data_IF_184405977053
#
_entry.id   IF_184405977053
#
_cell.length_a   1.000
_cell.length_b   1.000
_cell.length_c   1.000
_cell.angle_alpha   90.00
_cell.angle_beta   90.00
_cell.angle_gamma   90.00
#
_symmetry.space_group_name_H-M   'P 1'
#
loop_
_entity.id
_entity.type
_entity.pdbx_description
1 polymer ?
#
# COMPACT_ATOMS: atom_id res chain seq x y z
N UNK A 1 -52.70 -0.57 -17.54
CA UNK A 1 -51.64 0.75 -18.80
C UNK A 1 -50.59 1.03 -17.23
N UNK A 2 -51.03 1.90 -16.57
CA UNK A 2 -50.43 2.47 -15.27
C UNK A 2 -49.47 1.70 -14.58
N UNK A 3 -49.87 0.48 -14.34
CA UNK A 3 -49.27 -0.71 -13.49
C UNK A 3 -48.13 -1.23 -14.33
N UNK A 4 -48.09 -1.34 -15.37
CA UNK A 4 -47.08 -2.13 -16.27
C UNK A 4 -45.95 -0.65 -16.51
N UNK A 5 -46.09 0.14 -16.48
CA UNK A 5 -45.28 1.21 -16.92
C UNK A 5 -44.42 1.69 -15.36
N UNK A 6 -45.37 1.64 -13.97
CA UNK A 6 -45.06 1.54 -12.67
C UNK A 6 -44.18 0.48 -12.44
N UNK A 7 -43.82 -0.76 -13.45
CA UNK A 7 -43.25 -1.92 -13.32
C UNK A 7 -41.63 -1.93 -14.04
N UNK A 8 -41.94 -1.51 -15.01
CA UNK A 8 -41.30 -1.15 -15.87
C UNK A 8 -39.96 0.13 -14.93
N UNK A 9 -40.60 1.12 -14.32
CA UNK A 9 -40.18 2.34 -13.51
C UNK A 9 -39.63 1.41 -12.39
N UNK A 10 -40.14 0.56 -11.70
CA UNK A 10 -39.89 0.15 -9.94
C UNK A 10 -38.52 -0.68 -10.62
N UNK A 11 -38.48 -1.64 -11.70
CA UNK A 11 -36.98 -2.19 -12.26
C UNK A 11 -35.80 -1.69 -12.38
N UNK A 12 -36.22 -0.74 -13.12
CA UNK A 12 -34.80 0.04 -13.66
C UNK A 12 -34.25 1.10 -12.10
N UNK A 13 -35.39 1.30 -11.65
CA UNK A 13 -34.81 2.12 -10.05
C UNK A 13 -34.14 1.12 -9.42
N UNK A 14 -34.47 -0.31 -9.20
CA UNK A 14 -33.74 -1.40 -8.63
C UNK A 14 -32.11 -1.87 -9.48
N UNK A 15 -32.37 -1.88 -10.75
CA UNK A 15 -31.11 -2.18 -11.37
C UNK A 15 -30.43 -0.86 -11.11
N UNK A 16 -30.39 0.19 -11.05
CA UNK A 16 -29.46 1.32 -10.68
C UNK A 16 -28.96 1.54 -9.49
N UNK A 17 -29.93 1.00 -8.33
CA UNK A 17 -29.35 1.17 -7.30
C UNK A 17 -28.52 -0.49 -6.63
N UNK A 18 -28.63 -1.65 -7.81
CA UNK A 18 -27.28 -2.63 -7.89
C UNK A 18 -26.17 -2.28 -8.32
N UNK A 19 -26.36 -1.49 -9.28
CA UNK A 19 -25.11 -1.12 -10.09
C UNK A 19 -24.34 -0.29 -9.46
N UNK A 20 -24.89 0.64 -8.46
CA UNK A 20 -24.44 1.60 -7.52
C UNK A 20 -23.97 0.90 -6.53
N UNK A 21 -24.31 -0.02 -5.52
CA UNK A 21 -23.80 -0.76 -4.89
C UNK A 21 -22.45 -1.99 -5.49
N UNK A 22 -22.17 -2.05 -6.17
CA UNK A 22 -21.78 -3.11 -6.83
C UNK A 22 -20.40 -1.80 -7.24
N UNK A 23 -20.71 -0.62 -7.88
CA UNK A 23 -19.33 0.29 -8.35
C UNK A 23 -18.88 0.83 -6.49
N UNK A 24 -20.00 0.92 -5.70
CA UNK A 24 -19.09 1.39 -4.21
C UNK A 24 -18.52 -0.07 -3.46
N UNK A 25 -19.21 -1.38 -3.59
CA UNK A 25 -18.36 -2.18 -3.26
C UNK A 25 -17.09 -2.70 -4.42
N UNK A 26 -17.25 -2.80 -5.68
CA UNK A 26 -15.61 -2.47 -5.99
C UNK A 26 -14.61 -1.29 -5.92
N UNK A 27 -15.60 0.13 -6.11
CA UNK A 27 -14.56 0.94 -5.58
C UNK A 27 -14.05 1.19 -4.47
N UNK A 28 -14.57 0.93 -3.01
CA UNK A 28 -14.03 0.69 -1.76
C UNK A 28 -13.05 -0.43 -2.23
N UNK A 29 -13.08 -1.13 -2.56
CA UNK A 29 -12.01 -2.43 -2.68
C UNK A 29 -10.97 -1.80 -3.28
N UNK A 30 -11.12 -1.14 -4.34
CA UNK A 30 -10.49 -0.19 -5.05
C UNK A 30 -9.15 1.07 -4.71
N UNK A 31 -9.97 1.40 -3.62
CA UNK A 31 -9.93 2.59 -2.40
C UNK A 31 -8.62 2.16 -1.45
N UNK A 32 -9.04 0.79 -0.92
CA UNK A 32 -8.51 0.12 -0.23
C UNK A 32 -7.00 0.15 -0.24
N UNK A 33 -6.71 0.09 -2.04
CA UNK A 33 -5.25 -0.85 -2.90
C UNK A 33 -4.48 0.55 -3.06
N UNK A 34 -5.48 1.93 -3.35
CA UNK A 34 -4.90 3.13 -3.16
C UNK A 34 -3.78 3.69 -2.51
N UNK A 35 -3.76 3.15 -1.25
CA UNK A 35 -3.02 3.15 -0.10
C UNK A 35 -2.01 3.71 -0.03
N UNK A 36 -0.91 4.21 -0.55
CA UNK A 36 0.30 4.88 -0.27
C UNK A 36 0.82 4.44 1.23
N UNK A 37 0.31 3.48 1.65
CA UNK A 37 0.90 3.05 2.98
C UNK A 37 2.11 3.48 3.33
N UNK A 38 2.95 4.57 3.46
CA UNK A 38 3.76 5.09 4.97
C UNK A 38 3.26 4.17 6.09
N UNK A 39 3.91 3.45 6.95
CA UNK A 39 3.75 3.33 7.99
C UNK A 39 4.89 4.05 9.44
N UNK A 40 4.96 4.80 10.04
CA UNK A 40 5.87 5.88 11.21
C UNK A 40 5.77 7.53 10.54
N UNK A 41 6.90 7.35 10.31
CA UNK A 41 7.74 9.09 9.84
C UNK A 41 7.81 8.69 9.08
N UNK A 42 7.91 8.74 7.15
CA UNK A 42 8.42 8.73 5.96
C UNK A 42 9.05 10.17 5.56
N UNK A 43 8.62 11.34 6.71
CA UNK A 43 8.96 12.41 5.84
C UNK A 43 10.60 12.65 6.92
N UNK A 44 10.06 12.77 7.95
CA UNK A 44 11.81 13.11 8.82
C UNK A 44 11.67 12.48 10.27
N UNK A 45 12.27 10.47 9.83
CA UNK A 45 11.92 9.81 10.74
C UNK A 45 12.23 8.28 10.95
N UNK A 46 12.05 7.96 11.06
CA UNK A 46 12.17 6.02 11.03
C UNK A 46 10.67 5.91 10.66
N UNK A 47 10.24 5.19 9.55
CA UNK A 47 9.56 4.99 9.22
C UNK A 47 9.07 3.53 7.47
N UNK A 48 8.41 3.31 7.58
CA UNK A 48 7.99 2.06 6.16
C UNK A 48 7.25 2.56 5.28
N UNK A 49 7.76 2.48 3.80
CA UNK A 49 7.09 2.96 2.93
C UNK A 49 7.18 1.90 2.08
N UNK A 50 5.53 1.19 1.28
CA UNK A 50 5.63 -0.28 0.28
C UNK A 50 6.32 1.28 -1.26
N UNK A 51 7.05 1.47 -2.22
CA UNK A 51 6.64 1.72 -3.30
C UNK A 51 5.72 1.43 -4.33
N UNK A 52 5.50 1.74 -5.34
CA UNK A 52 4.35 1.74 -6.37
C UNK A 52 4.72 -0.12 -7.19
N UNK A 53 6.09 -0.56 -7.01
CA UNK A 53 6.39 -1.79 -7.74
C UNK A 53 6.40 -2.42 -6.54
N UNK A 54 5.82 -2.12 -5.12
CA UNK A 54 5.39 -3.10 -4.23
C UNK A 54 7.00 -3.30 -3.34
N UNK A 55 8.27 -3.15 -3.69
CA UNK A 55 8.71 -2.60 -2.78
C UNK A 55 8.65 -2.12 -1.83
N UNK A 56 9.10 -2.44 -0.41
CA UNK A 56 9.05 -2.02 0.76
C UNK A 56 10.60 -1.51 1.32
N UNK A 57 10.79 0.02 1.71
CA UNK A 57 11.61 0.45 2.02
C UNK A 57 11.66 0.35 3.77
N UNK A 58 12.40 0.42 4.87
CA UNK A 58 12.09 0.48 6.13
C UNK A 58 13.29 1.25 7.06
N UNK A 59 13.22 2.00 7.41
CA UNK A 59 14.26 2.85 8.28
C UNK A 59 14.38 4.66 8.13
N UNK A 60 15.11 4.86 8.19
CA UNK A 60 15.12 6.62 8.67
C UNK A 60 15.03 7.42 7.16
N UNK A 61 14.42 8.62 7.40
CA UNK A 61 13.87 9.42 6.12
C UNK A 61 14.42 10.90 6.85
N UNK A 62 14.27 11.54 5.66
CA UNK A 62 14.60 13.14 5.80
C UNK A 62 14.17 13.53 4.75
N UNK A 63 13.28 14.64 4.67
CA UNK A 63 12.86 15.53 3.60
C UNK A 63 12.14 14.71 2.14
N UNK A 64 12.01 13.37 3.18
CA UNK A 64 10.31 12.33 1.94
C UNK A 64 11.43 10.91 1.51
N UNK A 65 13.23 11.53 1.67
CA UNK A 65 13.55 10.41 1.07
C UNK A 65 14.42 9.28 2.13
N UNK A 66 14.65 8.25 1.81
CA UNK A 66 15.67 7.55 2.33
C UNK A 66 16.72 7.89 2.83
N UNK A 67 17.20 7.79 3.99
CA UNK A 67 18.39 8.69 4.76
C UNK A 67 18.99 8.08 5.61
N UNK A 68 19.86 8.17 6.62
CA UNK A 68 20.83 6.88 7.24
C UNK A 68 20.12 5.37 7.49
N UNK A 69 19.87 4.74 8.23
CA UNK A 69 20.50 3.29 8.10
C UNK A 69 19.08 2.80 7.82
N UNK A 70 18.21 1.52 6.93
CA UNK A 70 17.61 0.79 6.53
C UNK A 70 17.91 0.14 5.49
N UNK A 71 16.19 -0.93 5.95
CA UNK A 71 16.63 -2.35 4.62
C UNK A 71 15.20 -1.89 3.65
N UNK A 72 15.97 -2.42 2.32
CA UNK A 72 14.89 -2.58 1.17
C UNK A 72 14.39 -3.91 1.19
N UNK A 73 13.15 -4.48 0.57
CA UNK A 73 12.90 -5.62 0.77
C UNK A 73 11.66 -5.47 -0.39
N UNK A 74 11.95 -6.22 -1.34
CA UNK A 74 11.32 -7.00 -2.51
C UNK A 74 9.97 -7.47 -1.81
N UNK A 75 9.02 -7.31 -2.88
CA UNK A 75 7.43 -7.84 -3.07
C UNK A 75 7.11 -9.54 -2.19
N UNK A 76 8.29 -10.01 -2.46
CA UNK A 76 8.89 -11.75 -2.23
C UNK A 76 8.98 -11.78 -0.96
N UNK A 77 9.30 -10.61 0.03
CA UNK A 77 10.26 -10.37 1.46
C UNK A 77 11.27 -10.79 1.05
N UNK A 78 12.23 -10.69 0.08
CA UNK A 78 13.65 -10.93 -0.24
C UNK A 78 13.96 -9.70 0.68
N UNK A 79 15.32 -9.74 1.41
CA UNK A 79 16.11 -8.59 1.49
C UNK A 79 16.88 -8.30 0.22
N UNK A 80 16.64 -7.01 -0.51
CA UNK A 80 17.66 -6.44 -1.52
C UNK A 80 18.75 -6.07 -1.48
N UNK A 81 18.68 -5.17 0.20
CA UNK A 81 19.81 -4.13 0.29
C UNK A 81 19.44 -3.66 1.87
N UNK A 82 20.31 -3.86 2.78
CA UNK A 82 20.80 -3.60 3.98
C UNK A 82 21.70 -2.60 4.65
N UNK A 83 21.56 -1.43 4.71
CA UNK A 83 22.95 -0.66 5.41
C UNK A 83 22.25 1.08 4.99
N UNK A 84 23.75 1.95 4.83
CA UNK A 84 23.26 3.19 4.51
C UNK A 84 22.64 4.03 3.52
N UNK A 85 21.77 4.73 3.43
CA UNK A 85 21.20 5.95 2.90
C UNK A 85 21.47 7.25 2.73
N UNK A 86 21.38 8.00 1.51
CA UNK A 86 21.79 9.45 1.49
C UNK A 86 21.26 10.28 0.54
N UNK A 87 20.02 10.56 0.26
CA UNK A 87 19.26 11.53 -0.35
C UNK A 87 18.57 9.81 -1.37
N UNK A 88 18.22 9.32 -0.70
CA UNK A 88 17.36 8.44 -1.57
C UNK A 88 18.47 7.36 -2.35
N UNK A 89 19.68 6.96 -2.08
CA UNK A 89 20.73 6.64 -2.64
C UNK A 89 21.32 5.72 -1.84
N UNK A 90 21.74 4.29 -2.74
CA UNK A 90 22.65 3.25 -1.03
C UNK A 90 24.04 3.89 -1.27
N UNK A 91 24.40 3.77 -0.58
CA UNK A 91 26.02 4.54 0.16
C UNK A 91 26.65 3.15 0.24
N UNK A 92 26.40 2.49 1.76
CA UNK A 92 27.23 1.19 2.31
C UNK A 92 26.23 0.31 2.72
N UNK A 93 26.60 -1.25 2.14
CA UNK A 93 25.80 -2.54 2.53
C UNK A 93 26.48 -2.57 3.86
N UNK A 94 25.57 -3.35 4.81
CA UNK A 94 26.00 -3.71 5.83
C UNK A 94 25.86 -5.51 5.65
N UNK A 95 26.70 -5.92 6.17
CA UNK A 95 26.93 -7.54 6.25
C UNK A 95 26.48 -8.38 6.88
N UNK A 96 25.76 -7.40 8.00
CA UNK A 96 24.66 -7.58 9.06
C UNK A 96 23.30 -8.39 8.71
N UNK A 97 23.13 -9.46 7.74
CA UNK A 97 22.08 -10.10 7.84
C UNK A 97 21.05 -9.59 9.08
N UNK A 98 20.19 -8.27 9.11
CA UNK A 98 19.01 -8.53 9.18
C UNK A 98 17.72 -9.66 8.66
N UNK A 99 18.12 -10.82 9.29
CA UNK A 99 16.95 -12.13 8.93
C UNK A 99 15.74 -11.33 9.19
N UNK A 100 14.51 -11.35 8.06
CA UNK A 100 13.48 -10.76 8.84
C UNK A 100 13.19 -12.37 9.55
N UNK A 101 12.37 -11.13 11.02
CA UNK A 101 12.42 -12.66 12.19
C UNK A 101 10.88 -13.36 11.98
N UNK A 102 10.62 -14.52 11.30
CA UNK A 102 10.10 -15.25 10.71
C UNK A 102 8.28 -14.66 11.41
N UNK A 103 7.70 -14.29 11.19
CA UNK A 103 6.49 -13.75 11.84
C UNK A 103 5.77 -15.09 12.75
N UNK A 104 6.36 -15.28 14.26
CA UNK A 104 5.64 -15.94 14.88
C UNK A 104 4.27 -15.90 14.74
N UNK A 105 3.51 -17.16 14.23
CA UNK A 105 2.33 -17.49 14.38
C UNK A 105 2.01 -17.42 15.88
N UNK A 106 0.88 -16.06 16.18
CA UNK A 106 0.06 -16.18 17.13
C UNK A 106 -1.12 -17.06 16.34
#
# INVERSE_FOLDING_TARGET
>A
MIKLIQLFAQSKLRIVSILLLIAFLLGSSYFIFLKESCNGNCKNGFGSKIYWDGEKYIGQWKNGEANGYGVLVAKDQKILYSGKWEEGKQISKENNTFQPVPKETQ
#
